data_IF_317056130261
#
_entry.id   IF_317056130261
#
_cell.length_a   1.000
_cell.length_b   1.000
_cell.length_c   1.000
_cell.angle_alpha   90.00
_cell.angle_beta   90.00
_cell.angle_gamma   90.00
#
_symmetry.space_group_name_H-M   'P 1'
#
loop_
_entity.id
_entity.type
_entity.pdbx_description
1 polymer ?
#
# COMPACT_ATOMS: atom_id res chain seq x y z
N UNK A 1 28.67 4.03 30.82
CA UNK A 1 27.40 4.10 30.72
C UNK A 1 26.87 5.02 29.23
N UNK A 2 26.48 4.30 28.59
CA UNK A 2 26.69 4.28 27.13
C UNK A 2 24.62 5.16 27.18
N UNK A 3 24.63 6.11 26.93
CA UNK A 3 23.21 6.38 26.87
C UNK A 3 22.87 5.93 25.18
N UNK A 4 21.68 5.12 25.09
CA UNK A 4 21.19 4.99 23.87
C UNK A 4 20.27 5.84 23.21
N UNK A 5 20.31 6.74 22.96
CA UNK A 5 19.30 7.75 21.99
C UNK A 5 19.04 7.23 20.98
N UNK A 6 18.34 6.51 21.07
CA UNK A 6 17.04 5.99 20.40
C UNK A 6 16.06 6.42 20.30
N UNK A 7 15.89 7.25 19.09
CA UNK A 7 15.57 8.19 19.20
C UNK A 7 13.92 7.66 18.70
N UNK A 8 12.65 7.25 19.92
CA UNK A 8 11.92 7.11 19.79
C UNK A 8 10.90 7.94 18.45
N UNK A 9 10.73 7.15 17.26
CA UNK A 9 9.77 7.61 16.40
C UNK A 9 8.40 7.76 16.57
N UNK A 10 7.88 8.62 16.65
CA UNK A 10 7.00 8.80 16.97
C UNK A 10 5.57 7.96 15.85
N UNK A 11 5.12 7.48 16.40
CA UNK A 11 4.06 6.58 15.88
C UNK A 11 2.35 7.38 15.56
N UNK A 12 2.29 7.59 14.18
CA UNK A 12 1.12 8.31 13.60
C UNK A 12 0.07 7.22 13.18
N UNK A 13 -1.25 7.01 14.05
CA UNK A 13 -2.38 6.15 13.53
C UNK A 13 -2.85 6.73 12.05
N UNK A 14 -2.96 6.11 11.14
CA UNK A 14 -3.99 5.67 10.36
C UNK A 14 -5.29 5.57 10.17
N UNK A 15 -6.04 6.23 10.03
CA UNK A 15 -7.26 5.65 9.50
C UNK A 15 -7.43 4.96 8.47
N UNK A 16 -8.30 3.56 8.60
CA UNK A 16 -8.07 2.46 7.49
C UNK A 16 -9.08 2.82 6.27
N UNK A 17 -10.25 4.16 6.57
CA UNK A 17 -11.46 4.56 5.64
C UNK A 17 -10.28 5.89 4.90
N UNK A 18 -9.09 5.80 5.12
CA UNK A 18 -8.45 7.10 3.77
C UNK A 18 -7.44 6.37 3.02
N UNK A 19 -7.52 4.72 2.99
CA UNK A 19 -6.74 3.92 2.19
C UNK A 19 -7.78 4.14 1.46
N UNK A 20 -6.82 3.52 -0.19
CA UNK A 20 -7.39 3.46 -1.10
C UNK A 20 -8.25 2.32 -1.66
N UNK A 21 -8.19 1.28 -0.11
CA UNK A 21 -9.07 -0.11 -0.45
C UNK A 21 -10.18 0.39 0.88
N UNK A 22 -9.97 1.57 1.26
CA UNK A 22 -11.26 2.00 2.72
C UNK A 22 -11.30 1.24 3.65
N UNK A 23 -10.15 0.19 3.63
CA UNK A 23 -10.17 -0.68 4.57
C UNK A 23 -10.68 -2.33 5.02
N UNK A 24 -11.84 -2.03 3.46
CA UNK A 24 -12.32 -3.30 3.45
C UNK A 24 -11.55 -4.60 2.97
N UNK A 25 -10.48 -4.93 2.61
CA UNK A 25 -9.62 -5.77 2.42
C UNK A 25 -9.41 -6.13 4.08
N UNK A 26 -9.35 -5.82 5.09
CA UNK A 26 -8.58 -5.96 6.38
C UNK A 26 -9.95 -6.49 7.47
N UNK A 27 -9.44 -7.24 8.68
CA UNK A 27 -10.45 -7.63 9.85
C UNK A 27 -10.72 -5.68 10.16
N UNK A 28 -12.10 -5.47 10.96
CA UNK A 28 -12.36 -4.64 12.00
C UNK A 28 -11.73 -4.21 12.86
N UNK A 29 -10.98 -5.27 13.77
CA UNK A 29 -9.90 -5.04 15.03
C UNK A 29 -8.82 -4.53 14.29
N UNK A 30 -8.14 -4.23 12.87
CA UNK A 30 -6.84 -3.76 13.01
C UNK A 30 -6.83 -2.27 13.43
N UNK A 31 -5.46 -1.88 13.67
CA UNK A 31 -4.98 -0.68 13.43
C UNK A 31 -4.00 -0.57 13.25
N UNK A 32 -4.23 0.11 11.93
CA UNK A 32 -2.80 0.72 10.83
C UNK A 32 -1.60 1.76 11.55
N UNK A 33 -0.73 1.82 11.32
CA UNK A 33 0.31 2.82 12.28
C UNK A 33 1.27 3.29 11.43
N UNK A 34 2.03 4.41 10.84
CA UNK A 34 3.28 4.47 10.44
C UNK A 34 4.24 5.31 11.52
N UNK A 35 5.80 5.06 11.41
CA UNK A 35 6.28 6.00 11.70
C UNK A 35 7.25 6.93 10.34
N UNK A 36 8.06 7.82 10.36
CA UNK A 36 8.59 8.83 9.57
C UNK A 36 9.78 8.18 9.05
N UNK A 37 10.01 8.26 7.92
CA UNK A 37 11.24 7.65 7.34
C UNK A 37 12.27 8.12 8.03
N UNK A 38 13.83 7.14 8.38
CA UNK A 38 14.69 7.81 8.87
C UNK A 38 15.66 8.20 7.28
N UNK A 39 16.94 9.03 8.05
CA UNK A 39 17.93 8.98 6.72
C UNK A 39 18.19 7.50 6.24
N UNK A 40 18.21 6.33 7.55
CA UNK A 40 18.79 5.56 6.73
C UNK A 40 18.01 4.38 5.55
N UNK A 41 16.90 4.62 6.64
CA UNK A 41 15.50 4.02 5.23
C UNK A 41 15.76 4.67 4.40
N UNK A 42 15.46 6.04 4.02
CA UNK A 42 15.59 6.43 2.49
C UNK A 42 16.75 6.29 1.83
N UNK A 43 18.34 6.07 2.50
CA UNK A 43 19.17 5.67 2.00
C UNK A 43 18.99 4.21 1.28
N UNK A 44 18.78 3.62 2.40
CA UNK A 44 18.18 2.21 2.01
C UNK A 44 17.05 1.59 0.73
N UNK A 45 16.05 2.69 0.50
CA UNK A 45 14.79 2.64 -0.02
C UNK A 45 15.62 3.06 -1.94
N UNK A 46 16.18 4.43 -1.50
CA UNK A 46 16.96 4.42 -2.80
C UNK A 46 17.91 3.62 -3.69
N UNK A 47 18.36 2.73 -2.86
CA UNK A 47 19.65 1.58 -3.70
C UNK A 47 18.76 0.56 -3.58
N UNK A 48 17.55 0.09 -3.76
CA UNK A 48 16.88 -1.13 -3.33
C UNK A 48 16.22 -1.69 -5.05
N UNK A 49 16.34 -3.34 -4.87
CA UNK A 49 15.45 -3.86 -5.94
C UNK A 49 14.22 -3.28 -5.59
N UNK A 50 13.31 -3.39 -6.92
CA UNK A 50 11.52 -3.24 -6.17
C UNK A 50 11.11 -4.02 -4.85
N UNK A 51 11.36 -5.71 -5.03
CA UNK A 51 11.13 -6.59 -3.96
C UNK A 51 11.86 -6.06 -2.45
N UNK A 52 13.27 -5.88 -2.27
CA UNK A 52 13.73 -5.23 -1.42
C UNK A 52 12.90 -3.63 -0.97
N UNK A 53 12.83 -2.80 -1.58
CA UNK A 53 11.68 -1.80 -1.35
C UNK A 53 10.85 -1.88 -0.73
N UNK A 54 9.99 -2.76 -0.93
CA UNK A 54 8.49 -3.00 -0.22
C UNK A 54 8.77 -3.63 1.07
N UNK A 55 9.63 -4.41 1.19
CA UNK A 55 10.39 -4.87 2.13
C UNK A 55 10.58 -4.19 3.01
N UNK A 56 11.37 -3.12 2.71
CA UNK A 56 12.00 -1.93 3.76
C UNK A 56 11.03 -0.97 4.30
N UNK A 57 10.24 -1.33 3.09
CA UNK A 57 8.89 0.08 3.30
C UNK A 57 7.98 -0.60 4.80
N UNK A 58 7.63 -2.14 4.60
CA UNK A 58 6.30 -2.45 5.73
C UNK A 58 7.87 -2.57 7.11
N UNK A 59 8.79 -1.88 7.25
CA UNK A 59 10.17 -1.97 8.18
C UNK A 59 9.18 -0.72 8.95
N UNK A 60 8.73 0.22 8.12
CA UNK A 60 7.98 1.45 9.23
C UNK A 60 6.94 1.74 9.39
N UNK A 61 5.76 0.60 8.58
CA UNK A 61 4.59 0.34 9.09
C UNK A 61 4.01 -0.64 10.18
N UNK A 62 3.23 -0.06 10.84
CA UNK A 62 3.02 -1.06 12.37
C UNK A 62 1.77 -1.50 12.35
N UNK A 63 1.00 -2.74 12.21
CA UNK A 63 -0.30 -3.47 12.54
C UNK A 63 -0.37 -3.77 13.95
N UNK A 64 -1.86 -3.60 14.75
CA UNK A 64 -1.59 -3.71 15.43
C UNK A 64 -3.28 -4.56 15.23
N UNK A 65 -2.90 -6.16 16.29
CA UNK A 65 -4.34 -7.34 15.89
C UNK A 65 -3.52 -8.16 15.71
N UNK A 66 -4.37 -9.48 15.01
CA UNK A 66 -4.37 -10.44 14.32
C UNK A 66 -4.40 -10.10 12.67
N UNK A 67 -3.24 -9.77 12.04
CA UNK A 67 -3.25 -9.82 11.02
C UNK A 67 -1.63 -9.64 10.75
N UNK A 68 -1.37 -10.31 9.53
CA UNK A 68 0.27 -9.93 9.01
C UNK A 68 0.38 -9.15 8.12
N UNK A 69 1.78 -8.11 8.38
CA UNK A 69 1.66 -6.60 7.59
C UNK A 69 1.92 -7.12 5.96
N UNK A 70 2.76 -8.32 5.92
CA UNK A 70 2.89 -8.37 4.57
C UNK A 70 1.60 -9.00 3.53
N UNK A 71 0.22 -9.32 4.30
CA UNK A 71 -0.74 -8.91 3.74
C UNK A 71 -1.49 -8.35 3.07
N UNK A 72 -0.75 -6.82 3.80
CA UNK A 72 -1.71 -5.12 3.36
C UNK A 72 -1.53 -5.42 1.71
N UNK A 73 -2.65 -5.01 1.13
CA UNK A 73 -2.48 -4.43 -0.38
C UNK A 73 -1.67 -3.86 -0.76
N UNK A 74 -1.16 -4.04 -1.81
CA UNK A 74 -0.20 -3.08 -2.48
C UNK A 74 -0.14 -1.88 -3.23
N UNK A 75 -1.66 -1.09 -2.63
CA UNK A 75 -1.77 0.19 -3.23
C UNK A 75 -1.99 0.90 -2.11
N UNK A 76 -2.28 0.50 -0.95
CA UNK A 76 -2.60 1.05 0.38
C UNK A 76 -1.32 0.80 0.88
N UNK A 77 -0.28 0.27 0.92
CA UNK A 77 1.34 0.05 1.35
C UNK A 77 1.77 1.72 0.46
N UNK A 78 1.68 1.28 -0.61
CA UNK A 78 1.88 3.15 -1.80
C UNK A 78 1.34 4.21 -0.83
N UNK A 79 0.47 3.99 -0.55
CA UNK A 79 -0.38 4.99 0.12
C UNK A 79 0.17 5.67 1.96
N UNK A 80 0.96 4.69 2.74
CA UNK A 80 1.31 4.65 3.98
C UNK A 80 3.10 5.12 3.61
N UNK A 81 3.73 4.94 2.23
CA UNK A 81 4.63 5.41 2.38
C UNK A 81 4.62 6.74 2.15
N UNK A 82 3.20 7.25 1.37
CA UNK A 82 3.51 8.67 0.81
C UNK A 82 2.95 9.08 2.39
N UNK A 83 1.97 8.75 3.17
CA UNK A 83 2.19 9.60 4.37
C UNK A 83 3.34 9.44 5.12
N UNK A 84 4.22 8.20 4.70
CA UNK A 84 5.17 8.20 5.97
C UNK A 84 6.22 9.78 5.76
N UNK A 85 6.00 9.95 4.26
CA UNK A 85 6.56 11.25 3.73
C UNK A 85 6.15 12.06 4.26
N UNK A 86 4.91 12.42 3.93
CA UNK A 86 4.41 13.76 4.62
C UNK A 86 4.85 14.00 5.87
N UNK A 87 4.66 12.90 6.91
CA UNK A 87 5.36 13.30 8.66
C UNK A 87 6.53 13.02 8.50
N UNK A 88 7.56 12.90 7.83
CA UNK A 88 9.31 13.01 7.56
C UNK A 88 9.43 14.64 7.05
N UNK A 89 8.64 15.22 6.28
CA UNK A 89 8.89 16.53 5.65
C UNK A 89 8.10 17.11 5.66
N UNK A 90 7.89 17.74 7.41
CA UNK A 90 6.50 18.63 7.03
C UNK A 90 6.91 19.60 6.43
N UNK A 91 8.23 20.48 6.30
CA UNK A 91 8.57 21.42 5.41
C UNK A 91 8.35 21.75 4.41
N UNK A 92 8.37 20.56 3.35
CA UNK A 92 8.97 20.13 1.99
C UNK A 92 7.89 19.05 1.10
N UNK A 93 6.48 19.35 1.59
CA UNK A 93 5.48 18.82 1.21
C UNK A 93 5.53 18.44 -0.39
N UNK A 94 6.50 18.91 -1.08
CA UNK A 94 6.93 18.50 -2.39
C UNK A 94 7.24 17.52 -3.05
N UNK A 95 6.54 16.77 -3.85
CA UNK A 95 7.20 15.74 -4.82
C UNK A 95 7.77 16.61 -6.03
N UNK A 96 9.13 15.96 -6.47
CA UNK A 96 9.78 16.20 -7.51
C UNK A 96 10.29 15.15 -8.51
N UNK A 97 9.90 15.58 -9.71
CA UNK A 97 10.57 14.05 -10.62
C UNK A 97 11.12 15.18 -11.50
N UNK A 98 12.11 14.58 -11.62
CA UNK A 98 13.19 15.01 -12.60
C UNK A 98 13.30 14.27 -14.13
N UNK A 99 13.37 14.87 -15.45
CA UNK A 99 13.46 14.17 -16.48
C UNK A 99 11.86 13.42 -16.88
N UNK A 100 10.96 13.78 -16.66
CA UNK A 100 9.53 13.79 -17.22
C UNK A 100 9.37 13.53 -18.59
N UNK A 101 9.48 12.87 -19.44
CA UNK A 101 9.07 12.84 -20.69
C UNK A 101 7.16 12.75 -20.55
N UNK A 102 6.68 13.81 -21.56
CA UNK A 102 5.49 13.52 -21.49
C UNK A 102 5.16 12.60 -22.86
N UNK A 103 3.72 11.74 -22.38
CA UNK A 103 3.11 10.77 -23.26
C UNK A 103 3.16 11.27 -24.57
N UNK A 104 2.05 12.43 -24.12
CA UNK A 104 1.53 12.98 -25.11
C UNK A 104 2.12 13.48 -26.31
N UNK A 105 3.38 14.68 -26.28
CA UNK A 105 3.84 15.43 -26.90
C UNK A 105 5.47 15.01 -26.93
N UNK A 106 5.96 14.27 -26.00
CA UNK A 106 7.51 13.88 -25.98
C UNK A 106 8.17 14.80 -25.15
N UNK A 107 7.74 15.72 -25.02
CA UNK A 107 8.26 16.75 -24.28
C UNK A 107 9.12 16.54 -23.01
N UNK A 108 10.20 16.91 -22.94
CA UNK A 108 11.03 16.33 -21.35
C UNK A 108 10.94 17.50 -20.60
N UNK A 109 10.38 17.43 -19.54
CA UNK A 109 10.29 18.52 -18.73
C UNK A 109 11.73 18.15 -17.44
N UNK A 110 12.42 18.94 -17.33
CA UNK A 110 13.52 18.85 -16.60
C UNK A 110 13.36 18.88 -15.62
N UNK A 111 12.25 19.08 -14.63
CA UNK A 111 11.73 19.43 -12.94
C UNK A 111 9.98 19.67 -13.02
N UNK A 112 9.48 18.49 -12.60
CA UNK A 112 7.71 19.10 -12.46
C UNK A 112 7.59 18.55 -11.28
N UNK A 113 7.35 19.74 -10.22
CA UNK A 113 7.24 19.38 -8.48
C UNK A 113 5.01 19.85 -8.61
N UNK A 114 5.02 19.06 -7.33
CA UNK A 114 3.64 19.46 -7.00
C UNK A 114 3.69 18.79 -5.46
N UNK A 115 2.37 19.03 -4.94
CA UNK A 115 2.43 19.05 -3.54
C UNK A 115 1.66 17.83 -3.49
N UNK A 116 1.75 16.79 -2.25
CA UNK A 116 1.37 15.58 -1.55
C UNK A 116 -0.25 15.95 -1.41
N UNK A 117 -0.30 17.14 -0.88
CA UNK A 117 -1.71 17.18 -0.58
C UNK A 117 -2.97 17.39 -1.97
N UNK A 118 -2.02 17.87 -3.18
CA UNK A 118 -2.98 17.88 -4.37
C UNK A 118 -2.87 16.18 -5.15
N UNK A 119 -2.25 15.19 -4.51
CA UNK A 119 -2.81 13.98 -5.45
C UNK A 119 -3.81 13.95 -4.56
N UNK A 120 -4.57 13.53 -5.86
CA UNK A 120 -5.35 12.39 -5.72
C UNK A 120 -5.85 11.00 -5.98
N UNK A 121 -5.71 10.32 -5.04
CA UNK A 121 -5.95 8.41 -5.06
C UNK A 121 -7.46 7.95 -5.78
N UNK A 122 -7.52 7.86 -6.83
CA UNK A 122 -8.35 6.70 -6.93
C UNK A 122 -8.60 5.53 -6.00
N UNK A 123 -10.05 5.62 -5.44
CA UNK A 123 -10.58 5.12 -5.05
C UNK A 123 -10.55 3.60 -5.56
N UNK A 124 -10.83 2.24 -4.79
CA UNK A 124 -11.45 1.24 -5.34
C UNK A 124 -12.86 1.37 -5.86
N UNK A 125 -13.21 1.32 -7.40
CA UNK A 125 -14.67 1.17 -7.72
C UNK A 125 -15.13 0.06 -6.85
N UNK A 126 -16.75 0.85 -6.22
CA UNK A 126 -17.38 -0.02 -5.49
C UNK A 126 -17.56 -1.19 -5.97
N UNK A 127 -17.86 -2.11 -5.75
CA UNK A 127 -17.63 -3.36 -6.09
C UNK A 127 -17.48 -4.03 -6.31
N UNK A 128 -15.44 -4.10 -6.87
CA UNK A 128 -14.72 -4.69 -7.52
C UNK A 128 -14.51 -5.77 -6.87
N UNK A 129 -14.41 -5.35 -4.93
CA UNK A 129 -13.52 -6.60 -3.97
C UNK A 129 -15.34 -6.38 -3.28
N UNK A 130 -15.61 -7.66 -3.08
CA UNK A 130 -17.13 -8.00 -2.24
C UNK A 130 -16.31 -8.79 -1.24
N UNK A 131 -17.11 -8.93 -0.50
CA UNK A 131 -17.03 -9.60 0.47
C UNK A 131 -16.33 -10.87 0.32
N UNK A 132 -15.73 -12.10 1.42
CA UNK A 132 -14.71 -12.75 1.52
C UNK A 132 -15.61 -14.16 1.05
N UNK A 133 -15.67 -14.46 -0.29
CA UNK A 133 -16.87 -15.52 -0.44
C UNK A 133 -16.37 -17.00 -0.98
N UNK A 134 -17.68 -17.75 -0.78
CA UNK A 134 -17.37 -19.37 -0.88
C UNK A 134 -17.76 -19.94 -2.29
N UNK A 135 -16.42 -20.43 -2.74
CA UNK A 135 -17.49 -20.93 -3.97
C UNK A 135 -16.65 -22.22 -3.83
N UNK A 136 -17.30 -23.51 -4.85
CA UNK A 136 -17.03 -24.93 -4.77
C UNK A 136 -16.25 -24.73 -6.09
N UNK A 137 -15.22 -25.80 -5.76
CA UNK A 137 -13.99 -26.03 -6.74
C UNK A 137 -15.05 -26.76 -7.88
N UNK A 138 -14.15 -27.19 -8.85
CA UNK A 138 -14.57 -28.32 -9.56
C UNK A 138 -14.64 -29.30 -9.04
N UNK A 139 -13.68 -30.04 -8.04
CA UNK A 139 -13.75 -31.33 -7.53
C UNK A 139 -15.11 -31.35 -6.60
N UNK A 140 -15.76 -30.65 -6.33
CA UNK A 140 -17.02 -29.85 -5.07
C UNK A 140 -16.92 -29.85 -3.94
N UNK A 141 -14.95 -29.35 -3.37
CA UNK A 141 -15.04 -28.89 -2.15
C UNK A 141 -15.84 -27.46 -2.46
N UNK A 142 -15.75 -26.84 -1.13
CA UNK A 142 -16.30 -25.55 -0.86
C UNK A 142 -15.17 -25.07 -0.13
N UNK A 143 -14.45 -24.32 -1.01
CA UNK A 143 -13.34 -23.31 -0.47
C UNK A 143 -13.59 -21.78 -0.06
N UNK A 144 -13.04 -21.39 0.75
CA UNK A 144 -13.36 -20.16 1.76
C UNK A 144 -12.25 -18.98 1.20
N UNK A 145 -12.61 -18.31 0.74
CA UNK A 145 -11.14 -17.34 0.16
C UNK A 145 -11.33 -16.48 1.39
N UNK A 146 -10.83 -16.24 2.39
CA UNK A 146 -10.50 -14.91 3.27
C UNK A 146 -10.15 -13.59 3.01
N UNK A 147 -9.45 -13.39 1.28
CA UNK A 147 -9.27 -12.32 1.06
C UNK A 147 -10.48 -11.84 0.15
N UNK A 148 -10.49 -10.61 0.57
CA UNK A 148 -10.82 -9.94 -0.58
C UNK A 148 -11.17 -9.70 -1.84
N UNK A 149 -11.86 -10.49 -2.90
CA UNK A 149 -11.81 -10.38 -4.25
C UNK A 149 -13.32 -10.76 -5.33
N UNK A 150 -13.06 -10.76 -7.04
CA UNK A 150 -14.25 -11.17 -7.56
C UNK A 150 -13.88 -12.30 -8.56
N UNK A 151 -14.47 -13.07 -8.86
CA UNK A 151 -15.38 -14.46 -9.03
C UNK A 151 -15.46 -14.22 -10.71
N UNK A 152 -14.95 -14.21 -11.08
CA UNK A 152 -15.54 -13.90 -13.47
C UNK A 152 -15.53 -15.31 -13.66
N UNK A 153 -16.80 -16.05 -14.45
CA UNK A 153 -17.19 -16.90 -15.11
C UNK A 153 -16.88 -16.43 -16.44
N UNK A 154 -16.13 -16.93 -17.02
CA UNK A 154 -15.77 -16.80 -18.53
C UNK A 154 -17.02 -17.84 -19.27
N UNK A 155 -17.21 -17.78 -20.36
CA UNK A 155 -18.10 -18.53 -21.81
C UNK A 155 -18.22 -19.96 -21.53
N UNK A 156 -17.09 -20.38 -21.55
CA UNK A 156 -16.46 -21.59 -20.96
C UNK A 156 -16.61 -22.84 -20.00
N UNK A 157 -17.41 -22.19 -19.33
CA UNK A 157 -17.57 -22.43 -17.39
C UNK A 157 -16.60 -21.90 -16.70
N UNK A 158 -14.97 -22.03 -17.12
CA UNK A 158 -14.20 -21.49 -16.03
C UNK A 158 -14.45 -19.98 -15.60
N UNK A 159 -14.47 -20.66 -13.92
CA UNK A 159 -14.36 -19.77 -12.70
C UNK A 159 -12.62 -19.18 -12.51
N UNK A 160 -12.32 -17.80 -12.46
CA UNK A 160 -11.59 -17.22 -12.57
C UNK A 160 -11.32 -16.23 -10.80
N UNK A 161 -10.89 -16.44 -9.90
CA UNK A 161 -11.23 -15.33 -8.79
C UNK A 161 -9.72 -14.55 -8.82
N UNK A 162 -10.37 -13.01 -9.08
CA UNK A 162 -9.57 -11.85 -8.98
C UNK A 162 -8.77 -11.91 -7.81
N UNK A 163 -8.24 -11.54 -7.17
CA UNK A 163 -7.98 -10.49 -5.78
C UNK A 163 -6.73 -9.75 -5.60
N UNK A 164 -7.16 -8.53 -5.05
CA UNK A 164 -5.80 -7.49 -4.86
C UNK A 164 -4.75 -8.34 -4.84
N UNK A 165 -3.64 -7.26 -5.38
CA UNK A 165 -1.82 -8.26 -4.89
C UNK A 165 -1.61 -7.97 -3.67
N UNK A 166 -1.24 -8.76 -2.87
CA UNK A 166 -0.35 -8.18 -1.40
C UNK A 166 1.27 -7.88 -1.94
N UNK A 167 1.82 -7.22 -0.61
CA UNK A 167 2.99 -7.28 -0.67
C UNK A 167 3.97 -8.66 -0.57
N UNK A 168 3.04 -9.70 0.04
CA UNK A 168 3.72 -11.09 0.14
C UNK A 168 3.56 -11.57 -1.06
N UNK A 169 2.92 -11.69 -2.43
CA UNK A 169 2.54 -11.52 -4.02
C UNK A 169 3.85 -11.56 -4.40
#
# INVERSE_FOLDING_TARGET
>A
MTMNFGTMRELHSVNKTWLPSKGVCYPENIEIAVTPLSIRERRMLEGSTQAEYYRNLLDGIVVHGDFDKNDLIFHDVNFLDLVRRIYTFEKDKKITISGYQCPHCGSVNTKVSFDFIDLEFEDFVDGIFGKPDKFTSEDGEEVTINTPGKAYTFSDGLTVYARPMTVKD
#
